data_IF_895534424021
#
_entry.id   IF_895534424021
#
_cell.length_a   1.000
_cell.length_b   1.000
_cell.length_c   1.000
_cell.angle_alpha   90.00
_cell.angle_beta   90.00
_cell.angle_gamma   90.00
#
_symmetry.space_group_name_H-M   'P 1'
#
loop_
_entity.id
_entity.type
_entity.pdbx_description
1 polymer ?
#
# COMPACT_ATOMS: atom_id res chain seq x y z
N UNK A 1 4.97 11.80 -12.14
CA UNK A 1 5.32 11.69 -10.75
C UNK A 1 6.97 11.02 -10.76
N UNK A 2 7.90 11.41 -10.09
CA UNK A 2 9.38 11.04 -10.24
C UNK A 2 9.32 9.60 -9.48
N UNK A 3 10.38 8.98 -10.10
CA UNK A 3 10.42 7.66 -9.49
C UNK A 3 12.06 7.97 -8.81
N UNK A 4 11.94 7.39 -7.66
CA UNK A 4 12.49 7.21 -6.97
C UNK A 4 12.83 6.32 -5.82
N UNK A 5 14.40 5.72 -5.30
CA UNK A 5 15.30 4.51 -5.59
C UNK A 5 15.86 4.32 -4.35
N UNK A 6 14.91 5.01 -2.97
CA UNK A 6 15.46 4.52 -1.54
C UNK A 6 15.43 3.32 -0.93
N UNK A 7 14.46 2.58 -1.59
CA UNK A 7 14.79 1.20 -1.30
C UNK A 7 16.12 0.05 -1.85
N UNK A 8 16.97 0.83 -2.40
CA UNK A 8 18.61 0.25 -3.42
C UNK A 8 19.21 0.52 -2.08
N UNK A 9 19.09 1.44 -1.02
CA UNK A 9 19.92 1.45 0.00
C UNK A 9 19.41 0.19 1.33
N UNK A 10 20.68 -0.74 1.44
CA UNK A 10 20.46 -1.62 2.25
C UNK A 10 20.16 -1.42 3.99
N UNK A 11 20.49 -0.03 4.44
CA UNK A 11 19.83 -0.18 5.50
C UNK A 11 18.35 0.24 5.51
N UNK A 12 18.19 0.63 4.42
CA UNK A 12 16.32 0.97 3.97
C UNK A 12 15.65 -0.33 3.68
N UNK A 13 15.96 -1.17 2.90
CA UNK A 13 15.60 -2.97 2.36
C UNK A 13 16.69 -3.36 1.92
N UNK A 14 16.94 -4.52 2.88
CA UNK A 14 17.67 -5.40 3.10
C UNK A 14 17.54 -6.29 1.22
N UNK A 15 19.31 -6.17 1.17
CA UNK A 15 19.21 -7.09 -0.33
C UNK A 15 18.82 -7.94 -0.39
N UNK A 16 18.39 -9.10 0.25
CA UNK A 16 18.13 -10.36 -0.20
C UNK A 16 16.34 -10.23 -0.09
N UNK A 17 15.79 -8.80 0.05
CA UNK A 17 14.54 -9.31 -0.19
C UNK A 17 14.28 -8.06 -1.38
N UNK A 18 15.08 -7.78 -1.87
CA UNK A 18 15.50 -7.11 -3.11
C UNK A 18 15.70 -7.84 -4.41
N UNK A 19 16.38 -8.72 -4.35
CA UNK A 19 17.04 -10.26 -5.06
C UNK A 19 15.74 -10.80 -5.55
N UNK A 20 14.29 -10.85 -4.84
CA UNK A 20 13.24 -11.69 -5.00
C UNK A 20 12.25 -11.08 -5.59
N UNK A 21 12.11 -9.75 -5.32
CA UNK A 21 10.68 -8.61 -5.64
C UNK A 21 11.48 -7.70 -6.82
N UNK A 22 10.18 -6.93 -7.55
CA UNK A 22 10.68 -6.03 -8.12
C UNK A 22 9.96 -4.96 -7.49
N UNK A 23 10.82 -3.62 -7.26
CA UNK A 23 10.39 -2.24 -6.30
C UNK A 23 10.16 -1.37 -7.05
N UNK A 24 9.21 -0.34 -7.71
CA UNK A 24 8.48 0.60 -8.09
C UNK A 24 8.66 1.85 -6.82
N UNK A 25 9.27 3.05 -6.56
CA UNK A 25 8.98 3.93 -5.84
C UNK A 25 8.94 5.31 -6.18
N UNK A 26 8.08 6.28 -5.53
CA UNK A 26 7.83 7.36 -5.70
C UNK A 26 7.51 8.20 -4.27
N UNK A 27 8.38 9.31 -4.13
CA UNK A 27 8.57 10.34 -3.19
C UNK A 27 9.31 9.82 -1.94
N UNK A 28 10.55 9.00 -2.40
CA UNK A 28 11.07 8.43 -1.50
C UNK A 28 10.24 7.67 -0.49
N UNK A 29 9.80 6.57 -1.00
CA UNK A 29 8.32 6.20 -0.04
C UNK A 29 9.00 5.47 1.03
N UNK A 30 10.31 4.34 -0.03
CA UNK A 30 10.54 3.15 1.39
C UNK A 30 11.34 4.02 2.46
N UNK A 31 12.46 5.01 2.39
CA UNK A 31 12.88 5.57 3.07
C UNK A 31 11.35 6.36 4.33
N UNK A 32 10.69 6.57 4.04
CA UNK A 32 9.83 7.45 4.90
C UNK A 32 9.11 6.59 5.36
N UNK A 33 8.82 5.47 4.77
CA UNK A 33 8.05 4.56 5.86
C UNK A 33 8.76 3.66 6.97
N UNK A 34 9.87 3.75 6.24
CA UNK A 34 11.36 3.29 7.82
C UNK A 34 11.22 3.84 8.72
N UNK A 35 11.26 5.65 8.51
CA UNK A 35 11.56 6.45 9.43
C UNK A 35 10.33 6.94 10.24
N UNK A 36 9.39 6.80 9.39
CA UNK A 36 8.08 7.70 9.85
C UNK A 36 7.08 6.36 10.49
N UNK A 37 7.41 5.26 9.84
CA UNK A 37 6.36 3.89 9.98
C UNK A 37 7.19 3.03 10.31
N UNK A 38 8.01 2.72 11.30
CA UNK A 38 9.07 1.90 11.29
C UNK A 38 8.69 -0.11 11.79
N UNK A 39 6.97 0.56 12.14
CA UNK A 39 6.43 -0.72 12.73
C UNK A 39 5.92 -1.25 11.84
N UNK A 40 4.90 -0.82 10.90
CA UNK A 40 4.47 -0.88 9.84
C UNK A 40 5.79 -1.19 8.94
N UNK A 41 6.64 -1.09 8.59
CA UNK A 41 7.37 -1.40 7.24
C UNK A 41 8.36 -2.78 7.88
N UNK A 42 8.43 -3.10 9.18
CA UNK A 42 9.07 -3.87 9.30
C UNK A 42 8.01 -5.31 9.13
N UNK A 43 6.88 -4.75 9.57
CA UNK A 43 5.75 -6.12 8.93
C UNK A 43 5.80 -6.52 7.65
N UNK A 44 6.16 -5.13 6.99
CA UNK A 44 5.47 -5.58 5.09
C UNK A 44 7.23 -5.90 4.49
N UNK A 45 8.25 -5.63 4.82
CA UNK A 45 9.23 -6.02 4.69
C UNK A 45 9.40 -7.94 5.31
N UNK A 46 8.86 -8.01 6.77
CA UNK A 46 9.08 -9.52 6.90
C UNK A 46 7.79 -10.33 6.27
N UNK A 47 6.30 -9.64 5.87
CA UNK A 47 5.89 -10.45 4.84
C UNK A 47 6.52 -10.66 3.69
N UNK A 48 7.45 -10.04 2.97
CA UNK A 48 7.80 -10.26 1.38
C UNK A 48 9.06 -10.93 1.69
N UNK A 49 9.65 -11.03 3.08
CA UNK A 49 10.74 -11.92 3.52
C UNK A 49 10.20 -13.42 3.26
N UNK A 50 9.05 -13.34 3.86
CA UNK A 50 8.53 -15.14 4.44
C UNK A 50 7.68 -15.31 3.28
N UNK A 51 6.90 -14.83 2.12
CA UNK A 51 5.81 -15.10 1.23
C UNK A 51 6.27 -15.95 0.59
N UNK A 52 5.83 -17.11 0.03
CA UNK A 52 6.31 -18.03 -1.25
C UNK A 52 5.80 -18.74 -2.15
N UNK A 53 5.70 -18.29 -3.00
CA UNK A 53 4.91 -19.06 -4.53
C UNK A 53 5.34 -20.49 -4.43
N UNK A 54 4.44 -21.46 -3.55
CA UNK A 54 4.40 -23.09 -3.58
C UNK A 54 3.81 -23.68 -5.19
N UNK A 55 3.80 -23.74 -6.41
CA UNK A 55 3.50 -24.01 -7.17
C UNK A 55 2.98 -25.16 -6.91
N UNK A 56 3.14 -26.12 -6.46
CA UNK A 56 2.45 -27.74 -6.14
C UNK A 56 1.30 -27.21 -5.03
N UNK A 57 0.78 -26.15 -4.03
CA UNK A 57 -0.20 -25.48 -3.85
C UNK A 57 -1.33 -25.21 -4.04
N UNK A 58 -0.51 -24.66 -5.35
CA UNK A 58 -1.59 -23.69 -6.28
C UNK A 58 -1.54 -24.26 -7.69
N UNK A 59 -1.25 -25.06 -8.39
CA UNK A 59 -1.24 -26.29 -9.44
C UNK A 59 -2.58 -26.53 -9.69
N UNK A 60 -2.98 -26.81 -8.77
CA UNK A 60 -4.09 -28.13 -8.34
C UNK A 60 -5.21 -27.07 -9.25
N UNK A 61 -5.40 -28.56 -10.60
CA UNK A 61 -6.81 -28.02 -11.21
C UNK A 61 -8.54 -27.81 -10.32
N UNK A 62 -8.33 -26.80 -10.61
CA UNK A 62 -9.81 -26.06 -9.73
C UNK A 62 -9.63 -25.72 -8.55
N UNK A 63 -8.75 -25.23 -7.69
CA UNK A 63 -8.75 -24.43 -7.19
C UNK A 63 -8.98 -22.49 -7.79
N UNK A 64 -9.51 -22.19 -6.78
CA UNK A 64 -10.00 -20.52 -6.83
C UNK A 64 -8.43 -19.39 -6.56
N UNK A 65 -8.37 -18.60 -7.55
CA UNK A 65 -7.17 -17.99 -8.22
C UNK A 65 -7.09 -17.03 -6.93
N UNK A 66 -8.32 -16.34 -5.83
CA UNK A 66 -8.14 -15.39 -5.10
C UNK A 66 -7.17 -15.80 -3.91
N UNK A 67 -6.90 -17.07 -4.18
CA UNK A 67 -6.42 -17.62 -2.60
C UNK A 67 -4.69 -16.85 -2.05
N UNK A 68 -4.21 -16.13 -3.13
CA UNK A 68 -3.21 -15.68 -3.00
C UNK A 68 -3.15 -14.50 -1.98
N UNK A 69 -3.90 -13.52 -2.59
CA UNK A 69 -4.30 -12.27 -2.06
C UNK A 69 -4.76 -12.65 -0.88
N UNK A 70 -5.67 -13.67 -0.59
CA UNK A 70 -5.99 -13.89 0.57
C UNK A 70 -5.15 -14.41 1.47
N UNK A 71 -3.87 -15.27 1.15
CA UNK A 71 -3.09 -15.61 1.74
C UNK A 71 -2.31 -14.86 2.42
N UNK A 72 -1.71 -13.52 1.61
CA UNK A 72 -0.94 -12.32 2.08
C UNK A 72 -1.53 -11.66 3.01
N UNK A 73 -2.95 -11.18 2.69
CA UNK A 73 -3.85 -10.51 3.75
C UNK A 73 -3.77 -10.79 5.17
N UNK A 74 -3.92 -12.67 5.00
CA UNK A 74 -3.97 -13.62 6.30
C UNK A 74 -2.36 -12.49 7.09
N UNK A 75 -1.15 -13.22 6.45
CA UNK A 75 0.17 -12.58 7.15
C UNK A 75 0.14 -10.86 7.70
N UNK A 76 -0.86 -10.07 6.82
CA UNK A 76 -1.40 -8.74 7.86
C UNK A 76 -1.77 -8.98 8.81
N UNK A 77 -3.31 -9.45 8.86
CA UNK A 77 -4.27 -9.80 9.42
C UNK A 77 -3.64 -10.20 11.18
N UNK A 78 -2.85 -11.38 10.89
CA UNK A 78 -2.25 -11.65 12.24
C UNK A 78 -0.61 -10.89 12.79
N UNK A 79 -0.52 -9.86 11.83
CA UNK A 79 0.29 -8.94 12.32
C UNK A 79 -1.20 -7.72 12.73
N UNK A 80 -2.08 -7.61 12.63
CA UNK A 80 -2.86 -6.68 13.37
C UNK A 80 -3.21 -5.79 12.05
N UNK A 81 -3.21 -5.63 10.98
CA UNK A 81 -3.63 -5.17 9.60
C UNK A 81 -5.40 -5.30 9.74
N UNK A 82 -5.85 -4.52 9.52
CA UNK A 82 -7.25 -4.59 9.26
C UNK A 82 -7.91 -4.15 8.05
N UNK A 83 -9.17 -4.39 7.39
CA UNK A 83 -9.30 -3.52 6.78
C UNK A 83 -10.49 -2.60 7.09
N UNK A 84 -10.57 -1.39 6.63
CA UNK A 84 -10.96 -0.03 6.95
C UNK A 84 -11.30 0.45 5.97
N UNK A 85 -12.75 1.28 5.76
CA UNK A 85 -13.23 2.45 4.50
C UNK A 85 -12.32 3.31 5.30
N UNK A 86 -11.77 4.80 4.52
CA UNK A 86 -11.65 5.81 4.15
C UNK A 86 -12.79 6.40 3.91
N UNK A 87 -13.03 7.56 4.44
CA UNK A 87 -14.15 8.43 4.22
C UNK A 87 -13.48 9.98 4.48
N UNK A 88 -13.86 10.71 3.92
CA UNK A 88 -12.97 12.11 3.65
C UNK A 88 -14.04 13.27 4.18
N UNK A 89 -13.22 13.90 5.21
CA UNK A 89 -13.99 15.64 5.31
C UNK A 89 -13.50 16.44 5.03
N UNK A 90 -14.09 17.12 3.87
CA UNK A 90 -13.59 18.41 3.56
C UNK A 90 -13.85 19.72 3.65
N UNK A 91 -13.46 20.71 4.60
CA UNK A 91 -14.02 21.98 4.87
C UNK A 91 -13.17 23.37 4.17
N UNK A 92 -14.12 23.85 3.35
CA UNK A 92 -13.32 25.12 2.94
C UNK A 92 -13.39 25.93 4.04
N UNK A 93 -12.43 27.29 4.15
CA UNK A 93 -12.45 27.93 5.06
C UNK A 93 -12.17 29.43 3.82
N UNK A 94 -12.70 30.32 4.23
CA UNK A 94 -12.53 31.11 3.66
C UNK A 94 -12.01 32.78 4.28
N UNK A 95 -11.07 33.05 3.61
CA UNK A 95 -9.77 33.96 4.54
C UNK A 95 -9.75 35.40 3.51
N UNK A 96 -9.38 36.64 4.57
CA UNK A 96 -9.44 37.14 4.12
C UNK A 96 -8.24 37.62 3.70
N UNK A 97 -7.80 39.09 2.82
CA UNK A 97 -6.50 39.30 2.36
C UNK A 97 -5.31 39.49 3.43
N UNK A 98 -5.81 39.53 4.53
CA UNK A 98 -4.63 39.37 5.89
C UNK A 98 -5.10 38.25 6.77
N UNK A 99 -5.35 37.01 6.24
CA UNK A 99 -5.31 35.95 6.49
C UNK A 99 -6.44 35.86 8.01
N UNK A 100 -7.52 36.56 7.64
CA UNK A 100 -8.19 36.11 8.98
C UNK A 100 -9.54 35.59 8.15
N UNK A 101 -9.80 34.32 9.21
CA UNK A 101 -10.51 33.64 8.95
C UNK A 101 -12.05 34.59 8.66
N UNK A 102 -12.83 34.59 7.84
CA UNK A 102 -13.94 35.17 7.30
C UNK A 102 -15.01 34.22 7.35
N UNK A 103 -15.16 33.10 7.19
CA UNK A 103 -16.30 32.01 7.30
C UNK A 103 -15.68 30.35 7.38
N UNK A 104 -16.40 29.31 7.72
CA UNK A 104 -15.68 27.67 7.57
C UNK A 104 -17.31 27.54 6.87
N UNK A 105 -17.28 27.10 5.62
CA UNK A 105 -18.54 26.19 4.77
C UNK A 105 -18.80 25.36 5.84
N UNK A 106 -19.91 24.91 5.20
CA UNK A 106 -20.26 23.65 5.46
C UNK A 106 -19.22 22.12 5.49
N UNK A 107 -19.02 21.32 5.88
CA UNK A 107 -18.36 20.42 5.52
C UNK A 107 -18.75 19.43 4.37
N UNK A 108 -18.30 19.02 3.65
CA UNK A 108 -18.84 18.40 2.40
C UNK A 108 -17.96 16.86 2.78
N UNK A 109 -19.04 15.74 3.31
CA UNK A 109 -18.57 14.77 3.53
C UNK A 109 -18.62 13.41 2.25
N UNK A 110 -17.69 13.09 2.08
CA UNK A 110 -17.43 12.40 0.54
C UNK A 110 -17.17 10.75 1.05
N UNK A 111 -18.12 9.91 0.55
CA UNK A 111 -17.87 8.62 0.58
C UNK A 111 -16.89 8.22 -0.04
N UNK A 112 -15.46 7.43 0.72
CA UNK A 112 -14.56 6.60 -0.11
C UNK A 112 -14.34 5.40 -0.36
N UNK A 113 -13.66 4.76 0.15
CA UNK A 113 -13.07 3.52 -0.25
C UNK A 113 -12.57 2.29 0.71
N UNK A 114 -12.73 1.37 0.14
CA UNK A 114 -12.15 0.31 1.54
C UNK A 114 -11.05 0.19 0.93
N UNK A 115 -9.78 -0.33 2.09
CA UNK A 115 -8.38 -0.60 2.23
C UNK A 115 -8.40 -1.73 2.60
N UNK A 116 -7.58 -3.08 1.87
CA UNK A 116 -7.59 -4.15 2.79
C UNK A 116 -6.34 -4.44 4.12
N UNK A 117 -5.79 -3.22 3.82
CA UNK A 117 -4.90 -3.45 4.92
C UNK A 117 -4.49 -1.94 5.64
N UNK A 118 -5.13 -1.17 6.72
CA UNK A 118 -4.61 -0.72 7.41
C UNK A 118 -4.04 -0.77 9.00
N UNK A 119 -2.84 -0.09 9.26
CA UNK A 119 -2.41 0.09 10.65
C UNK A 119 -1.90 1.45 10.52
N UNK A 120 -1.86 1.97 11.30
CA UNK A 120 -1.69 3.31 12.24
C UNK A 120 -1.49 4.43 11.05
N UNK A 121 -0.50 4.54 10.19
CA UNK A 121 -0.39 5.78 9.35
C UNK A 121 -0.24 5.05 7.54
N UNK A 122 -0.58 3.90 7.83
CA UNK A 122 -0.14 2.80 6.05
C UNK A 122 -1.30 2.27 5.96
N UNK A 123 -1.39 2.96 4.12
CA UNK A 123 -2.56 1.76 3.91
C UNK A 123 -2.19 0.80 2.83
N UNK A 124 -2.18 -0.24 2.60
CA UNK A 124 -1.85 -1.14 1.84
C UNK A 124 -2.59 -2.31 1.24
N UNK A 125 -2.85 -2.59 -0.29
CA UNK A 125 -3.42 -3.67 -0.89
C UNK A 125 -2.79 -4.49 -1.65
N UNK A 126 -3.36 -5.14 -1.52
CA UNK A 126 -2.59 -6.75 -2.19
C UNK A 126 -3.46 -6.84 -3.32
N UNK A 127 -2.77 -6.49 -4.52
CA UNK A 127 -3.62 -6.76 -5.86
C UNK A 127 -2.87 -8.32 -6.46
N UNK A 128 -3.58 -8.98 -7.34
CA UNK A 128 -3.15 -10.12 -7.58
C UNK A 128 -4.39 -10.60 -9.00
N UNK A 129 -3.53 -10.99 -10.29
CA UNK A 129 -4.17 -10.88 -11.30
C UNK A 129 -5.02 -9.40 -11.51
N UNK A 130 -4.57 -8.29 -11.23
CA UNK A 130 -5.03 -7.01 -11.45
C UNK A 130 -5.98 -6.71 -12.89
N UNK A 131 -6.97 -6.85 -13.11
CA UNK A 131 -7.97 -6.60 -14.37
C UNK A 131 -7.79 -4.81 -14.38
N UNK A 132 -7.61 -4.69 -15.88
CA UNK A 132 -7.26 -3.44 -16.34
C UNK A 132 -8.25 -2.25 -15.96
N UNK A 133 -7.58 -1.38 -15.79
CA UNK A 133 -8.41 -0.04 -14.61
C UNK A 133 -8.19 0.02 -13.13
N UNK A 134 -8.10 -1.34 -12.29
CA UNK A 134 -7.67 -1.04 -10.81
C UNK A 134 -6.88 -0.50 -10.00
N UNK A 135 -5.38 -0.99 -10.81
CA UNK A 135 -4.19 -0.36 -10.24
C UNK A 135 -4.14 0.73 -10.66
N UNK A 136 -4.51 1.41 -11.78
CA UNK A 136 -4.93 2.80 -12.05
C UNK A 136 -5.51 3.29 -10.59
N UNK A 137 -6.44 3.65 -10.71
CA UNK A 137 -7.18 3.59 -9.60
C UNK A 137 -6.70 3.26 -8.28
N UNK A 138 -6.10 2.38 -7.64
CA UNK A 138 -5.65 2.40 -6.75
C UNK A 138 -4.39 3.21 -6.22
N UNK A 139 -3.73 3.33 -7.41
CA UNK A 139 -2.33 4.78 -7.27
C UNK A 139 -2.75 5.96 -7.66
N UNK A 140 -4.08 6.53 -7.75
CA UNK A 140 -4.87 7.69 -7.29
C UNK A 140 -4.99 8.38 -6.46
N UNK A 141 -5.01 6.89 -5.51
CA UNK A 141 -6.14 6.72 -4.52
C UNK A 141 -4.78 6.86 -3.41
N UNK A 142 -3.69 6.62 -3.47
CA UNK A 142 -2.18 6.30 -2.68
C UNK A 142 -0.97 6.14 -3.61
N UNK A 143 -0.63 7.40 -3.50
CA UNK A 143 0.43 8.00 -4.90
C UNK A 143 1.47 7.46 -4.65
N UNK A 144 1.88 6.73 -3.21
CA UNK A 144 3.00 7.09 -3.09
C UNK A 144 4.02 5.39 -2.73
N UNK A 145 3.41 4.27 -2.83
CA UNK A 145 4.45 3.49 -2.96
C UNK A 145 3.72 1.76 -3.59
N UNK A 146 4.41 1.43 -4.65
CA UNK A 146 4.19 -0.03 -5.30
C UNK A 146 4.89 -1.28 -5.30
N UNK A 147 4.92 -2.09 -4.73
CA UNK A 147 5.77 -3.65 -4.97
C UNK A 147 4.80 -4.37 -5.63
N UNK A 148 5.13 -4.99 -6.45
CA UNK A 148 4.91 -6.09 -7.67
C UNK A 148 5.87 -7.19 -7.99
N UNK A 149 5.02 -8.32 -8.10
CA UNK A 149 5.20 -9.67 -7.76
C UNK A 149 4.57 -10.17 -9.14
N UNK A 150 5.27 -9.63 -9.93
CA UNK A 150 5.34 -10.72 -11.44
C UNK A 150 6.35 -11.36 -11.46
N UNK A 151 6.11 -13.25 -11.60
CA UNK A 151 7.24 -13.45 -11.84
C UNK A 151 7.19 -13.98 -13.47
N UNK A 152 8.66 -13.32 -13.72
CA UNK A 152 8.77 -13.70 -15.06
C UNK A 152 9.90 -14.94 -15.57
N UNK A 153 9.30 -16.24 -15.80
CA UNK A 153 10.14 -17.04 -16.75
C UNK A 153 8.83 -17.92 -16.90
#
# INVERSE_FOLDING_TARGET
MFETRTFDDPIVLDPAIRMRWAFLETSSAAAVLRSVCPQEWADITAVLASFVLDPSRWLKKGGNRGDIAKEIDGMFAVRGWRETRVDLVTQGVLLSKNLEVLERLPPVEQEGYLVDNFKGRVALDVEWNAKDGNLDRDLWACPNFCVNGSDFN
#
